data_IF_341621932188
#
_entry.id   IF_341621932188
#
_cell.length_a   1.000
_cell.length_b   1.000
_cell.length_c   1.000
_cell.angle_alpha   90.00
_cell.angle_beta   90.00
_cell.angle_gamma   90.00
#
_symmetry.space_group_name_H-M   'P 1'
#
loop_
_entity.id
_entity.type
_entity.pdbx_description
1 polymer ?
#
# COMPACT_ATOMS: atom_id res chain seq x y z
N UNK A 1 -1.79 -9.89 11.23
CA UNK A 1 -0.57 -9.85 10.71
C UNK A 1 0.51 -10.44 12.13
N UNK A 2 1.10 -10.79 12.33
CA UNK A 2 2.29 -10.69 13.43
C UNK A 2 2.82 -9.51 13.98
N UNK A 3 2.73 -8.40 13.04
CA UNK A 3 3.65 -7.25 13.20
C UNK A 3 2.72 -6.45 11.67
N UNK A 4 2.62 -5.47 12.30
CA UNK A 4 2.33 -4.34 10.88
C UNK A 4 3.11 -3.33 11.03
N UNK A 5 3.98 -2.63 9.59
CA UNK A 5 4.36 -1.34 9.66
C UNK A 5 3.89 -0.36 8.74
N UNK A 6 3.98 1.15 8.98
CA UNK A 6 4.02 1.97 8.31
C UNK A 6 4.27 2.02 6.68
N UNK A 7 2.81 2.44 6.07
CA UNK A 7 2.92 1.30 4.58
C UNK A 7 3.06 3.56 3.69
N UNK A 8 2.45 3.81 4.38
CA UNK A 8 1.91 5.06 3.96
C UNK A 8 0.98 6.00 4.56
N UNK A 9 0.93 7.41 3.65
CA UNK A 9 -0.38 8.36 4.38
C UNK A 9 -1.71 8.29 3.84
N UNK A 10 -3.20 8.99 4.02
CA UNK A 10 -3.72 9.31 3.43
C UNK A 10 -3.58 10.40 2.13
N UNK A 11 -3.90 10.33 1.22
CA UNK A 11 -3.73 11.30 0.01
C UNK A 11 -4.97 11.88 -0.30
N UNK A 12 -6.13 11.17 -0.91
CA UNK A 12 -7.50 12.01 -0.73
C UNK A 12 -8.60 10.84 -1.31
N UNK A 13 -9.64 10.72 -1.32
CA UNK A 13 -10.73 9.52 -1.95
C UNK A 13 -11.12 10.11 -3.12
N UNK A 14 -11.01 8.80 -3.85
CA UNK A 14 -11.87 8.56 -5.13
C UNK A 14 -12.88 8.20 -4.96
N UNK A 15 -14.23 8.09 -5.10
CA UNK A 15 -15.24 7.76 -5.04
C UNK A 15 -15.30 6.93 -3.62
N UNK A 16 -15.71 5.75 -3.57
CA UNK A 16 -15.69 4.93 -1.90
C UNK A 16 -14.17 4.43 -1.89
N UNK A 17 -13.05 4.40 -2.91
CA UNK A 17 -11.85 4.30 -2.62
C UNK A 17 -10.81 5.39 -2.20
N UNK A 18 -9.96 4.63 -1.34
CA UNK A 18 -8.80 5.41 -0.58
C UNK A 18 -7.31 5.85 -1.58
N UNK A 19 -7.04 6.58 -1.94
CA UNK A 19 -5.42 7.09 -2.27
C UNK A 19 -4.61 7.09 -1.19
N UNK A 20 -3.73 6.39 -0.67
CA UNK A 20 -2.45 6.59 0.11
C UNK A 20 -1.62 6.93 -1.21
N UNK A 21 -0.18 7.82 -0.26
CA UNK A 21 0.71 8.08 -0.39
C UNK A 21 1.77 7.09 0.03
N UNK A 22 2.48 6.46 -0.88
CA UNK A 22 3.68 5.51 -0.28
C UNK A 22 4.49 6.07 0.44
N UNK A 23 4.99 5.59 1.68
CA UNK A 23 6.26 6.26 2.11
C UNK A 23 7.78 5.52 2.15
N UNK A 24 7.17 4.18 1.70
CA UNK A 24 8.30 3.00 1.39
C UNK A 24 9.01 2.58 0.01
N UNK A 25 10.39 2.17 0.34
CA UNK A 25 10.51 2.03 -1.42
C UNK A 25 10.28 0.66 -1.69
N UNK A 26 9.50 -0.32 -0.56
CA UNK A 26 9.71 -2.04 -1.42
C UNK A 26 7.61 -1.58 -1.84
N UNK A 27 7.50 -2.48 -2.75
CA UNK A 27 6.05 -2.31 -3.57
C UNK A 27 5.11 -3.17 -3.12
N UNK A 28 3.95 -3.08 -2.38
CA UNK A 28 3.74 -3.83 -2.32
C UNK A 28 2.62 -4.76 -2.75
N UNK A 29 1.95 -6.03 -2.15
CA UNK A 29 1.17 -6.73 -3.18
C UNK A 29 0.39 -6.06 -3.79
N UNK A 30 -0.86 -6.48 -4.61
CA UNK A 30 -2.19 -6.68 -4.84
C UNK A 30 -2.78 -7.39 -4.03
N UNK A 31 -3.92 -6.94 -3.64
CA UNK A 31 -5.09 -7.43 -2.81
C UNK A 31 -4.47 -7.14 -1.46
N UNK A 32 -3.13 -7.10 -1.29
CA UNK A 32 -2.34 -6.81 0.07
C UNK A 32 -3.45 -6.55 1.46
N UNK A 33 -4.00 -7.09 2.25
CA UNK A 33 -4.57 -6.19 3.08
C UNK A 33 -4.19 -4.57 3.77
N UNK A 34 -4.92 -3.91 3.94
CA UNK A 34 -4.71 -2.66 4.75
C UNK A 34 -4.80 -2.83 6.25
N UNK A 35 -4.42 -2.09 7.17
CA UNK A 35 -4.79 -1.94 8.31
C UNK A 35 -4.45 -0.76 9.02
N UNK A 36 -5.03 -0.47 10.17
CA UNK A 36 -4.57 0.84 11.24
C UNK A 36 -3.26 0.13 12.35
N UNK A 37 -3.02 1.60 13.15
CA UNK A 37 -1.87 1.20 13.84
C UNK A 37 -2.50 -0.19 15.05
N UNK A 38 -3.94 -0.05 15.56
CA UNK A 38 -4.48 -1.61 16.31
C UNK A 38 -4.55 -2.19 15.57
N UNK A 39 -3.87 -2.79 14.28
CA UNK A 39 -4.24 -3.89 13.03
C UNK A 39 -5.29 -4.21 12.69
N UNK A 40 -6.40 -3.26 13.14
CA UNK A 40 -8.06 -3.38 12.33
C UNK A 40 -7.37 -3.22 11.06
N UNK A 41 -7.98 -4.51 10.34
CA UNK A 41 -8.20 -4.61 8.63
C UNK A 41 -9.01 -3.46 8.16
N UNK A 42 -8.75 -2.51 7.21
CA UNK A 42 -9.64 -1.57 6.58
C UNK A 42 -10.50 -1.58 5.35
N UNK A 43 -9.55 -2.40 4.65
CA UNK A 43 -9.37 -2.75 3.46
C UNK A 43 -8.50 -3.65 2.66
N UNK A 44 -8.43 -3.34 1.47
CA UNK A 44 -6.95 -4.30 0.97
C UNK A 44 -6.57 -3.00 -0.64
N UNK A 45 -5.24 -3.43 -1.13
CA UNK A 45 -4.74 -2.67 -2.14
C UNK A 45 -5.15 -3.40 -3.82
N UNK A 46 -6.12 -2.22 -4.25
CA UNK A 46 -6.61 -2.66 -5.70
C UNK A 46 -5.55 -2.34 -7.09
N UNK A 47 -5.16 -0.93 -6.55
CA UNK A 47 -3.86 -0.38 -7.96
C UNK A 47 -2.76 0.21 -7.19
N UNK A 48 -1.62 0.30 -8.09
CA UNK A 48 -0.53 0.73 -7.75
C UNK A 48 -0.02 1.32 -8.78
N UNK A 49 0.17 3.17 -8.61
CA UNK A 49 0.38 3.66 -10.08
C UNK A 49 0.84 4.84 -9.90
N UNK A 50 1.75 6.13 -10.38
CA UNK A 50 2.23 6.48 -9.95
C UNK A 50 3.88 6.36 -10.68
N UNK A 51 5.02 6.93 -9.98
CA UNK A 51 6.29 6.72 -10.38
C UNK A 51 7.34 5.84 -9.33
N UNK A 52 7.98 5.25 -10.17
CA UNK A 52 9.22 3.79 -9.31
C UNK A 52 9.28 4.19 -7.87
N UNK A 53 9.73 5.74 -7.54
CA UNK A 53 10.35 6.24 -6.20
C UNK A 53 8.77 6.96 -5.71
N UNK A 54 8.08 7.62 -6.31
CA UNK A 54 7.16 8.26 -5.67
C UNK A 54 5.46 7.76 -6.46
N UNK A 55 4.66 7.24 -5.55
CA UNK A 55 3.95 6.12 -6.04
C UNK A 55 3.12 6.37 -5.10
N UNK A 56 1.63 6.41 -5.48
CA UNK A 56 0.55 5.82 -5.09
C UNK A 56 -0.57 4.98 -4.66
N UNK A 57 -0.85 4.34 -3.92
CA UNK A 57 -1.63 3.13 -3.83
C UNK A 57 -3.46 3.39 -3.52
N UNK A 58 -4.46 2.71 -4.46
CA UNK A 58 -5.71 2.87 -4.26
C UNK A 58 -5.81 1.97 -3.00
N UNK A 59 -6.83 2.04 -2.38
CA UNK A 59 -7.29 1.20 -1.15
C UNK A 59 -8.88 1.00 -1.30
N UNK A 60 -9.20 -0.12 -1.61
CA UNK A 60 -10.98 -0.46 -1.63
C UNK A 60 -11.01 -0.78 -0.39
N UNK A 61 -11.77 -0.28 0.01
CA UNK A 61 -12.08 -0.32 1.58
C UNK A 61 -13.54 -1.65 2.29
N UNK A 62 -13.48 -2.05 3.17
CA UNK A 62 -14.14 -3.01 3.25
C UNK A 62 -15.38 -2.22 3.59
N UNK A 63 -16.79 -3.09 3.35
CA UNK A 63 -18.14 -3.01 2.77
C UNK A 63 -18.57 -1.74 4.44
N UNK A 64 -18.16 -1.98 5.55
CA UNK A 64 -18.46 -1.09 6.56
C UNK A 64 -17.88 -0.37 7.09
N UNK A 65 -16.76 0.25 5.54
CA UNK A 65 -16.04 1.38 6.18
C UNK A 65 -15.89 2.53 4.96
N UNK A 66 -16.27 3.67 5.63
CA UNK A 66 -16.84 5.00 4.73
C UNK A 66 -15.40 5.54 4.80
N UNK A 67 -14.73 5.63 3.27
CA UNK A 67 -13.69 6.71 2.89
C UNK A 67 -13.61 8.07 3.69
N UNK A 68 -14.36 8.68 3.60
CA UNK A 68 -14.55 9.76 4.66
C UNK A 68 -14.19 10.25 5.99
N UNK A 69 -14.81 9.23 6.62
CA UNK A 69 -13.82 9.00 7.98
C UNK A 69 -12.80 9.14 8.67
N UNK A 70 -12.14 8.84 7.38
CA UNK A 70 -10.04 9.14 7.50
C UNK A 70 -10.01 10.67 7.62
N UNK A 71 -9.10 11.01 7.96
CA UNK A 71 -8.43 12.51 7.85
C UNK A 71 -7.40 12.75 7.74
N UNK A 72 -6.83 13.34 7.02
CA UNK A 72 -5.19 14.24 6.07
C UNK A 72 -4.52 13.45 6.85
N UNK A 73 -3.59 12.97 6.19
CA UNK A 73 -2.37 12.42 7.29
C UNK A 73 -2.77 11.33 7.95
N UNK A 74 -3.76 10.76 8.03
CA UNK A 74 -3.89 9.00 8.39
C UNK A 74 -3.44 8.01 8.07
N UNK A 75 -2.39 7.71 8.92
CA UNK A 75 -1.34 6.90 8.47
C UNK A 75 -2.09 5.38 8.21
N UNK A 76 -1.22 4.72 7.26
CA UNK A 76 -1.96 3.62 7.29
C UNK A 76 -0.78 2.26 7.11
N UNK A 77 -0.94 1.37 7.54
CA UNK A 77 0.00 0.25 7.96
C UNK A 77 -0.40 -1.57 6.72
N UNK A 78 0.84 -2.27 6.76
CA UNK A 78 0.61 -3.54 5.66
C UNK A 78 1.42 -4.39 6.69
N UNK A 79 1.35 -5.35 6.19
CA UNK A 79 2.40 -6.33 7.14
C UNK A 79 3.34 -6.56 5.94
N UNK A 80 4.45 -6.61 6.54
CA UNK A 80 5.52 -6.82 5.95
C UNK A 80 6.28 -7.57 5.09
N UNK A 81 5.06 -8.62 5.24
CA UNK A 81 5.31 -10.28 4.85
C UNK A 81 4.80 -9.90 2.90
N UNK A 82 3.45 -8.58 2.91
CA UNK A 82 3.12 -8.10 2.21
C UNK A 82 3.82 -7.10 1.11
N UNK A 83 5.12 -7.26 1.07
CA UNK A 83 5.99 -6.34 0.52
C UNK A 83 6.95 -7.07 -0.67
N UNK A 84 7.03 -6.99 -1.86
CA UNK A 84 7.85 -6.72 -2.88
C UNK A 84 9.45 -6.25 -2.86
N UNK A 85 10.56 -6.58 -3.08
CA UNK A 85 11.55 -5.58 -3.23
C UNK A 85 11.37 -4.89 -4.12
N UNK A 86 12.13 -3.86 -4.43
CA UNK A 86 11.76 -2.87 -5.43
C UNK A 86 12.52 -2.94 -6.65
N UNK A 87 13.96 -3.93 -6.06
CA UNK A 87 15.14 -4.42 -7.20
C UNK A 87 14.10 -5.57 -8.18
N UNK A 88 12.90 -5.84 -8.12
CA UNK A 88 12.21 -6.74 -8.43
C UNK A 88 11.27 -6.18 -10.07
N UNK A 89 11.58 -4.78 -9.79
CA UNK A 89 11.08 -3.89 -11.18
C UNK A 89 12.27 -3.28 -11.51
N UNK A 90 13.30 -2.77 -11.26
CA UNK A 90 14.44 -2.82 -11.78
C UNK A 90 14.71 -3.61 -12.85
N UNK A 91 15.29 -3.09 -14.02
CA UNK A 91 16.31 -3.58 -15.38
C UNK A 91 17.29 -4.08 -14.39
N UNK A 92 17.30 -5.83 -14.47
CA UNK A 92 18.52 -6.02 -14.01
C UNK A 92 19.69 -6.23 -14.55
N UNK A 93 21.15 -6.49 -14.30
CA UNK A 93 22.54 -6.32 -15.09
C UNK A 93 21.87 -7.57 -16.28
N UNK A 94 23.21 -7.30 -17.26
CA UNK A 94 22.88 -8.22 -18.29
C UNK A 94 23.83 -9.70 -17.69
N UNK A 95 22.86 -10.95 -17.66
CA UNK A 95 23.09 -12.24 -17.55
C UNK A 95 22.69 -12.36 -15.80
N UNK A 96 21.95 -11.48 -14.82
CA UNK A 96 21.38 -12.16 -14.19
C UNK A 96 19.84 -13.14 -14.38
N UNK A 97 20.04 -14.22 -13.57
CA UNK A 97 19.23 -14.95 -13.61
C UNK A 97 18.14 -14.88 -12.86
N UNK A 98 16.84 -14.62 -13.41
CA UNK A 98 15.49 -14.83 -12.48
C UNK A 98 15.43 -15.90 -11.97
N UNK A 99 15.39 -16.21 -10.79
CA UNK A 99 14.91 -16.44 -9.78
C UNK A 99 13.34 -16.85 -9.04
#
# INVERSE_FOLDING_TARGET
>A
PESVIPLGHYGWTVQDDLVCKVDIEDVPYFNAPIYLENKEQIGKIDEIFGNLRDYFVSVKLGENIKAKSFKEGQQFFIDPAKLLPLKRFLPQPPGAKRG
#
